data_IF_624601855057
#
_entry.id   IF_624601855057
#
_cell.length_a   1.000
_cell.length_b   1.000
_cell.length_c   1.000
_cell.angle_alpha   90.00
_cell.angle_beta   90.00
_cell.angle_gamma   90.00
#
_symmetry.space_group_name_H-M   'P 1'
#
loop_
_entity.id
_entity.type
_entity.pdbx_description
1 polymer ?
#
# COMPACT_ATOMS: atom_id res chain seq x y z
N UNK A 1 5.26 -24.53 1.44
CA UNK A 1 5.65 -24.10 2.62
C UNK A 1 5.98 -22.24 1.62
N UNK A 2 6.69 -22.24 0.78
CA UNK A 2 7.05 -20.67 0.00
C UNK A 2 5.41 -19.91 0.11
N UNK A 3 4.49 -20.27 0.17
CA UNK A 3 2.79 -19.90 0.06
C UNK A 3 2.70 -19.45 1.50
N UNK A 4 3.64 -19.93 2.85
CA UNK A 4 2.89 -19.29 3.64
C UNK A 4 3.91 -18.23 4.03
N UNK A 5 5.10 -18.42 3.46
CA UNK A 5 6.07 -17.49 3.62
C UNK A 5 6.03 -16.19 2.98
N UNK A 6 5.15 -16.19 1.35
CA UNK A 6 4.24 -15.36 1.11
C UNK A 6 3.83 -14.27 1.53
N UNK A 7 2.79 -15.33 2.02
CA UNK A 7 1.21 -15.01 2.93
C UNK A 7 2.26 -14.28 4.48
N UNK A 8 3.01 -14.48 4.97
CA UNK A 8 3.52 -13.61 6.24
C UNK A 8 3.95 -12.21 5.44
N UNK A 9 4.75 -12.19 4.82
CA UNK A 9 5.57 -10.76 3.84
C UNK A 9 4.07 -10.40 3.06
N UNK A 10 3.15 -10.35 2.86
CA UNK A 10 1.82 -10.01 2.00
C UNK A 10 1.12 -9.44 3.51
N UNK A 11 1.02 -10.28 5.04
CA UNK A 11 0.51 -9.43 5.69
C UNK A 11 1.25 -8.29 6.96
N UNK A 12 2.64 -8.60 6.25
CA UNK A 12 3.26 -7.62 7.20
C UNK A 12 3.17 -6.29 6.26
N UNK A 13 3.40 -6.20 5.46
CA UNK A 13 3.05 -5.18 4.48
C UNK A 13 1.73 -4.33 4.30
N UNK A 14 0.55 -5.15 4.55
CA UNK A 14 -0.99 -4.91 4.86
C UNK A 14 -0.61 -3.98 6.02
N UNK A 15 -0.24 -4.20 6.94
CA UNK A 15 0.20 -3.65 8.39
C UNK A 15 0.94 -2.44 8.52
N UNK A 16 2.12 -2.91 7.94
CA UNK A 16 2.88 -1.84 7.79
C UNK A 16 2.09 -0.41 6.79
N UNK A 17 1.80 -0.58 5.41
CA UNK A 17 1.07 0.14 4.76
C UNK A 17 -0.10 0.84 5.32
N UNK A 18 -0.27 0.28 6.73
CA UNK A 18 -1.66 0.92 7.67
C UNK A 18 -0.87 1.76 8.63
N UNK A 19 -0.06 1.57 8.54
CA UNK A 19 1.31 2.14 10.03
C UNK A 19 1.97 3.36 9.36
N UNK A 20 2.06 3.94 9.68
CA UNK A 20 3.64 5.28 9.68
C UNK A 20 4.74 4.72 10.13
N UNK A 21 5.06 3.21 9.52
CA UNK A 21 6.37 2.61 9.50
C UNK A 21 6.81 1.92 8.26
N UNK A 22 7.92 2.44 8.25
CA UNK A 22 8.73 2.26 6.77
C UNK A 22 8.47 0.94 6.58
N UNK A 23 7.52 0.65 5.44
CA UNK A 23 7.13 -0.65 4.90
C UNK A 23 8.17 -1.78 4.45
N UNK A 24 8.74 -0.88 3.53
CA UNK A 24 9.97 -1.47 2.64
C UNK A 24 11.28 -2.02 3.64
N UNK A 25 11.50 -1.44 4.72
CA UNK A 25 12.89 -2.01 5.72
C UNK A 25 12.42 -3.08 6.39
N UNK A 26 11.48 -3.39 6.78
CA UNK A 26 9.94 -4.78 7.35
C UNK A 26 10.58 -5.60 6.46
N UNK A 27 9.69 -5.35 5.22
CA UNK A 27 10.08 -6.31 4.22
C UNK A 27 11.19 -7.30 3.77
N UNK A 28 12.27 -5.90 3.80
CA UNK A 28 13.10 -6.47 3.21
C UNK A 28 14.38 -7.69 4.28
N UNK A 29 14.06 -7.19 5.67
CA UNK A 29 14.62 -7.68 6.67
C UNK A 29 13.70 -9.05 6.67
N UNK A 30 12.65 -8.91 7.07
CA UNK A 30 11.71 -10.14 6.67
C UNK A 30 11.91 -11.11 5.85
N UNK A 31 11.90 -10.62 4.34
CA UNK A 31 12.67 -11.56 3.51
C UNK A 31 14.00 -11.90 3.75
N UNK A 32 15.61 -11.37 4.23
CA UNK A 32 16.50 -11.78 4.73
C UNK A 32 15.94 -13.17 5.73
N UNK A 33 15.33 -13.17 7.27
CA UNK A 33 14.84 -13.58 7.72
C UNK A 33 14.50 -15.37 7.39
N UNK A 34 13.42 -15.31 6.24
CA UNK A 34 12.75 -16.32 6.00
C UNK A 34 13.65 -17.09 4.52
N UNK A 35 14.19 -16.46 4.09
CA UNK A 35 15.29 -16.43 3.04
C UNK A 35 14.33 -16.52 1.66
N UNK A 36 13.58 -15.41 1.54
CA UNK A 36 12.50 -15.25 -0.07
C UNK A 36 13.39 -14.02 -0.47
N UNK A 37 13.59 -13.84 -1.89
CA UNK A 37 14.24 -13.09 -2.52
C UNK A 37 13.46 -11.81 -2.54
N UNK A 38 13.43 -10.56 -1.26
CA UNK A 38 13.05 -9.45 -1.71
C UNK A 38 12.94 -8.88 -2.92
N UNK A 39 12.63 -9.24 -4.13
CA UNK A 39 12.70 -8.49 -5.44
C UNK A 39 12.08 -7.30 -5.35
N UNK A 40 12.51 -6.42 -6.47
CA UNK A 40 11.53 -4.62 -6.64
C UNK A 40 10.28 -4.84 -7.11
N UNK A 41 10.44 -5.80 -7.71
CA UNK A 41 9.14 -6.58 -8.38
C UNK A 41 8.13 -7.05 -6.89
N UNK A 42 8.59 -8.04 -6.44
CA UNK A 42 7.45 -8.78 -5.26
C UNK A 42 7.37 -7.20 -4.78
N UNK A 43 8.04 -6.15 -3.89
CA UNK A 43 7.74 -5.32 -2.98
C UNK A 43 6.54 -4.34 -3.80
N UNK A 44 6.58 -3.96 -5.10
CA UNK A 44 6.16 -3.40 -6.06
C UNK A 44 4.28 -3.93 -6.09
N UNK A 45 4.40 -5.32 -6.62
CA UNK A 45 3.28 -6.30 -6.24
C UNK A 45 2.56 -5.75 -5.10
N UNK A 46 3.14 -5.80 -3.82
CA UNK A 46 2.58 -5.99 -2.19
C UNK A 46 2.07 -4.31 -2.03
N UNK A 47 2.85 -3.64 -2.69
CA UNK A 47 2.30 -2.29 -2.46
C UNK A 47 1.10 -1.93 -3.50
N UNK A 48 1.51 -2.28 -4.67
CA UNK A 48 0.19 -2.49 -5.70
C UNK A 48 -1.48 -2.76 -4.87
N UNK A 49 -0.86 -4.23 -4.32
CA UNK A 49 -2.12 -4.85 -3.78
C UNK A 49 -2.49 -4.25 -2.49
N UNK A 50 -2.10 -3.33 -1.39
CA UNK A 50 -2.24 -2.57 -0.83
C UNK A 50 -3.23 -0.93 -0.85
N UNK A 51 -2.89 -0.77 -2.05
CA UNK A 51 -3.12 0.04 -2.67
C UNK A 51 -4.60 0.26 -3.09
N UNK A 52 -4.56 -1.24 -3.49
CA UNK A 52 -6.11 -1.60 -4.73
C UNK A 52 -7.06 -2.03 -3.28
N UNK A 53 -6.61 -2.60 -2.25
CA UNK A 53 -7.59 -2.83 -1.22
C UNK A 53 -7.97 -1.63 -0.64
N UNK A 54 -7.41 -0.75 -0.24
CA UNK A 54 -7.46 0.65 0.12
C UNK A 54 -8.45 1.45 -0.77
N UNK A 55 -7.99 1.36 -2.70
CA UNK A 55 -9.30 2.41 -3.20
C UNK A 55 -10.23 0.82 -2.91
N UNK A 56 -10.39 0.42 -2.91
CA UNK A 56 -11.82 -0.87 -2.90
C UNK A 56 -12.49 -0.32 -1.46
N UNK A 57 -11.73 -0.59 -0.04
CA UNK A 57 -12.05 -0.10 0.80
C UNK A 57 -12.93 1.26 0.78
N UNK A 58 -12.26 2.38 0.16
CA UNK A 58 -12.77 4.05 0.19
C UNK A 58 -13.23 3.86 -1.40
N UNK A 59 -14.38 2.93 -1.83
CA UNK A 59 -14.29 2.73 -3.26
C UNK A 59 -15.69 3.91 -2.75
N UNK A 60 -16.82 3.86 -2.28
CA UNK A 60 -18.00 4.13 -1.76
C UNK A 60 -17.66 6.25 -1.62
N UNK A 61 -16.31 6.08 -1.12
CA UNK A 61 -16.23 7.55 -0.39
C UNK A 61 -15.38 8.63 -1.36
N UNK A 62 -14.93 7.65 -2.11
CA UNK A 62 -13.88 8.16 -3.59
C UNK A 62 -14.90 8.59 -4.64
N UNK A 63 -15.66 7.87 -4.92
CA UNK A 63 -16.45 7.61 -6.45
C UNK A 63 -17.86 8.45 -5.94
N UNK A 64 -18.30 8.11 -5.08
CA UNK A 64 -20.08 8.72 -4.85
C UNK A 64 -19.46 10.39 -4.72
N UNK A 65 -20.22 11.09 -5.15
CA UNK A 65 -19.79 12.66 -5.56
C UNK A 65 -18.64 12.76 -5.96
N UNK A 66 -18.17 12.84 -6.81
CA UNK A 66 -17.01 12.52 -7.57
C UNK A 66 -16.66 14.29 -8.53
N UNK A 67 -18.27 14.33 -8.46
CA UNK A 67 -18.28 16.11 -10.05
C UNK A 67 -18.25 16.98 -8.84
N UNK A 68 -18.52 16.59 -7.55
CA UNK A 68 -18.61 18.09 -6.44
C UNK A 68 -17.80 19.64 -6.26
N UNK A 69 -17.83 20.50 -6.91
CA UNK A 69 -16.83 21.56 -6.69
C UNK A 69 -15.92 21.04 -5.34
N UNK A 70 -16.48 20.98 -4.29
CA UNK A 70 -15.51 21.13 -2.84
C UNK A 70 -15.02 19.84 -2.85
N UNK A 71 -15.01 18.63 -3.68
CA UNK A 71 -14.02 17.59 -3.76
C UNK A 71 -13.07 17.78 -4.87
N UNK A 72 -12.76 18.88 -5.38
CA UNK A 72 -11.89 19.36 -6.24
C UNK A 72 -10.83 20.05 -5.86
N UNK A 73 -10.94 21.02 -4.65
CA UNK A 73 -10.19 21.74 -3.70
C UNK A 73 -9.34 20.94 -2.91
N UNK A 74 -10.39 19.24 -2.52
CA UNK A 74 -9.40 18.37 -2.00
C UNK A 74 -8.60 17.22 -2.78
N UNK A 75 -8.67 17.03 -3.69
CA UNK A 75 -7.56 16.32 -4.53
C UNK A 75 -6.66 17.38 -5.24
N UNK A 76 -7.05 19.19 -5.38
CA UNK A 76 -5.55 19.53 -5.58
C UNK A 76 -4.61 19.65 -4.45
N UNK A 77 -5.69 19.64 -3.39
CA UNK A 77 -4.71 19.11 -2.37
C UNK A 77 -3.62 18.44 -1.67
N UNK A 78 -4.63 17.30 -1.82
CA UNK A 78 -3.88 15.65 -2.56
C UNK A 78 -2.50 16.13 -2.80
N UNK A 79 -2.96 16.53 -4.44
CA UNK A 79 -1.69 16.93 -5.37
C UNK A 79 -0.72 17.68 -4.66
N UNK A 80 -0.90 18.37 -4.18
CA UNK A 80 -0.06 19.83 -3.84
C UNK A 80 1.17 18.59 -2.54
N UNK A 81 0.19 17.90 -1.69
CA UNK A 81 0.78 17.35 -0.78
C UNK A 81 1.44 16.27 -1.12
N UNK A 82 1.83 15.86 -2.07
CA UNK A 82 2.74 14.59 -2.49
C UNK A 82 3.52 15.41 -3.26
N UNK A 83 3.46 16.43 -4.40
CA UNK A 83 4.49 17.14 -4.59
C UNK A 83 6.04 17.52 -3.18
N UNK A 84 5.24 17.84 -2.30
CA UNK A 84 6.09 18.47 -1.42
C UNK A 84 6.19 17.44 -0.45
#
# INVERSE_FOLDING_TARGET
MESIKLLALAITQGLSELLPISSSAHLILLGQVINIPTSTLLLSSLHIGTTIAILAFFWKKLFSNFFTKKKWTFYIKILLSVIH
#
